data_IF_463803806142
#
_entry.id   IF_463803806142
#
_cell.length_a   1.000
_cell.length_b   1.000
_cell.length_c   1.000
_cell.angle_alpha   90.00
_cell.angle_beta   90.00
_cell.angle_gamma   90.00
#
_symmetry.space_group_name_H-M   'P 1'
#
loop_
_entity.id
_entity.type
_entity.pdbx_description
1 polymer ?
#
# COMPACT_ATOMS: atom_id res chain seq x y z
N UNK A 1 13.04 25.39 17.43
CA UNK A 1 13.03 24.19 16.48
C UNK A 1 11.12 23.67 15.83
N UNK A 2 10.72 24.27 15.40
CA UNK A 2 9.43 23.78 15.09
C UNK A 2 9.15 22.80 15.11
N UNK A 3 7.57 22.33 15.99
CA UNK A 3 6.92 21.19 15.66
C UNK A 3 5.75 21.97 15.25
N UNK A 4 6.34 21.56 13.78
CA UNK A 4 5.62 21.34 12.51
C UNK A 4 4.25 19.82 13.22
N UNK A 5 3.20 21.00 14.09
CA UNK A 5 2.34 19.97 14.40
C UNK A 5 1.08 19.37 13.19
N UNK A 6 1.57 18.16 12.88
CA UNK A 6 0.76 17.83 11.53
C UNK A 6 -0.48 17.61 11.94
N UNK A 7 -1.34 18.74 11.62
CA UNK A 7 -2.90 18.58 11.92
C UNK A 7 -3.51 18.14 11.23
N UNK A 8 -4.38 16.95 10.94
CA UNK A 8 -5.04 16.08 10.42
C UNK A 8 -6.58 17.28 10.13
N UNK A 9 -7.23 17.47 8.69
CA UNK A 9 -8.27 18.14 8.64
C UNK A 9 -9.78 16.79 9.54
N UNK A 10 -10.22 17.43 9.35
CA UNK A 10 -11.88 16.77 10.01
C UNK A 10 -11.81 15.41 9.68
N UNK A 11 -12.05 15.39 7.66
CA UNK A 11 -11.92 14.20 6.85
C UNK A 11 -10.44 13.02 7.52
N UNK A 12 -9.71 13.63 7.59
CA UNK A 12 -8.69 12.90 7.88
C UNK A 12 -8.42 12.39 9.10
N UNK A 13 -8.90 13.01 9.85
CA UNK A 13 -8.92 12.84 11.80
C UNK A 13 -10.17 11.45 11.69
N UNK A 14 -11.07 11.32 10.90
CA UNK A 14 -12.23 10.56 11.17
C UNK A 14 -11.48 9.16 10.21
N UNK A 15 -10.68 9.11 8.98
CA UNK A 15 -10.24 8.19 8.52
C UNK A 15 -9.15 7.40 9.65
N UNK A 16 -8.21 8.58 10.24
CA UNK A 16 -7.61 8.17 10.76
C UNK A 16 -8.06 6.90 11.99
N UNK A 17 -9.00 7.91 12.85
CA UNK A 17 -9.88 6.95 13.74
C UNK A 17 -10.33 5.68 13.24
N UNK A 18 -11.06 5.60 12.31
CA UNK A 18 -11.02 3.78 11.71
C UNK A 18 -10.24 3.26 11.35
N UNK A 19 -8.79 3.76 10.64
CA UNK A 19 -7.74 3.01 10.37
C UNK A 19 -7.32 2.59 12.16
N UNK A 20 -7.21 2.91 12.89
CA UNK A 20 -6.67 2.33 14.11
C UNK A 20 -8.15 1.27 14.59
N UNK A 21 -8.96 1.66 14.52
CA UNK A 21 -9.84 0.69 14.93
C UNK A 21 -10.09 -0.46 13.93
N UNK A 22 -10.06 -0.13 13.15
CA UNK A 22 -9.47 -1.62 12.10
C UNK A 22 -8.19 -2.37 12.29
N UNK A 23 -6.85 -1.49 12.89
CA UNK A 23 -6.17 -2.10 13.18
C UNK A 23 -6.52 -2.95 14.52
N UNK A 24 -6.57 -2.27 15.77
CA UNK A 24 -7.22 -3.05 17.28
C UNK A 24 -8.14 -4.59 16.92
N UNK A 25 -8.84 -4.40 15.50
CA UNK A 25 -9.98 -5.18 15.66
C UNK A 25 -9.60 -6.22 14.29
N UNK A 26 -8.53 -6.13 13.98
CA UNK A 26 -8.46 -6.95 12.74
C UNK A 26 -7.76 -8.24 12.63
N UNK A 27 -8.51 -8.82 13.84
CA UNK A 27 -7.97 -10.47 14.15
C UNK A 27 -8.67 -11.62 12.86
N UNK A 28 -9.03 -10.51 11.64
CA UNK A 28 -9.93 -11.70 10.59
C UNK A 28 -9.42 -10.58 8.84
N UNK A 29 -9.01 -9.69 9.12
CA UNK A 29 -9.04 -8.73 8.04
C UNK A 29 -7.12 -8.00 8.21
N UNK A 30 -6.32 -8.49 8.02
CA UNK A 30 -4.79 -7.74 8.35
C UNK A 30 -4.98 -6.62 7.20
N UNK A 31 -5.86 -7.24 5.46
CA UNK A 31 -5.24 -5.59 4.50
C UNK A 31 -6.45 -4.79 4.87
N UNK A 32 -5.89 -3.60 4.85
CA UNK A 32 -6.91 -2.28 4.99
C UNK A 32 -6.28 -1.81 3.80
N UNK A 33 -7.21 -1.05 3.11
CA UNK A 33 -7.22 -0.23 1.86
C UNK A 33 -7.60 0.95 2.41
N UNK A 34 -6.77 2.80 2.29
CA UNK A 34 -7.21 3.48 2.45
C UNK A 34 -7.35 3.85 0.68
N UNK A 35 -8.34 4.69 0.83
CA UNK A 35 -9.17 4.63 -0.73
C UNK A 35 -9.36 6.26 -1.30
N UNK A 36 -9.26 6.49 -1.90
CA UNK A 36 -9.45 8.16 -1.96
C UNK A 36 -9.12 8.70 -3.34
N UNK A 37 -9.04 9.97 -3.80
CA UNK A 37 -8.46 10.59 -5.02
C UNK A 37 -7.13 10.96 -4.99
N UNK A 38 -6.38 11.44 -5.96
CA UNK A 38 -4.75 11.87 -5.57
C UNK A 38 -5.32 13.01 -4.46
N UNK A 39 -4.29 13.37 -3.96
CA UNK A 39 -4.01 14.32 -2.84
C UNK A 39 -4.70 14.08 -1.60
N UNK A 40 -5.85 13.34 -1.75
CA UNK A 40 -6.85 13.41 -0.52
C UNK A 40 -6.36 13.04 0.78
N UNK A 41 -5.00 12.85 1.09
CA UNK A 41 -4.25 12.69 2.41
C UNK A 41 -4.10 12.01 2.36
N UNK A 42 -3.87 10.10 1.93
CA UNK A 42 -3.73 8.82 2.22
C UNK A 42 -2.41 8.93 3.03
N UNK A 43 -1.38 9.32 2.32
CA UNK A 43 -0.17 9.04 2.56
C UNK A 43 -0.16 9.87 3.81
N UNK A 44 -0.16 11.01 3.95
CA UNK A 44 -0.45 11.71 5.48
C UNK A 44 -1.13 11.49 6.85
N UNK A 45 -2.60 10.25 6.26
CA UNK A 45 -2.71 9.52 7.15
C UNK A 45 -1.68 8.16 7.61
N UNK A 46 -1.51 7.80 6.63
CA UNK A 46 -0.51 6.33 6.69
C UNK A 46 1.02 6.95 7.73
N UNK A 47 1.62 7.51 7.12
CA UNK A 47 2.39 8.46 7.52
C UNK A 47 2.22 8.75 9.26
N UNK A 48 1.23 9.69 9.70
CA UNK A 48 0.48 9.97 11.45
C UNK A 48 0.24 8.74 11.95
N UNK A 49 0.05 7.97 11.49
CA UNK A 49 0.13 6.34 12.00
C UNK A 49 1.24 5.69 12.47
N UNK A 50 1.82 5.27 11.51
CA UNK A 50 2.96 5.07 12.01
C UNK A 50 3.66 5.91 12.87
N UNK A 51 4.31 7.08 12.59
CA UNK A 51 5.12 7.96 13.66
C UNK A 51 3.86 7.82 15.13
N UNK A 52 2.76 7.58 15.16
CA UNK A 52 2.14 7.34 16.43
C UNK A 52 2.63 6.10 17.27
N UNK A 53 3.23 5.36 16.44
CA UNK A 53 3.65 3.96 17.09
C UNK A 53 5.04 3.29 16.81
N UNK A 54 5.83 4.38 15.99
CA UNK A 54 7.35 4.09 16.06
C UNK A 54 8.43 5.25 16.21
N UNK A 55 9.42 5.17 16.53
CA UNK A 55 10.28 6.73 16.08
C UNK A 55 10.67 6.47 15.07
N UNK A 56 11.01 5.37 14.12
CA UNK A 56 11.63 5.23 12.96
C UNK A 56 10.76 4.57 11.91
N UNK A 57 9.90 5.29 11.10
CA UNK A 57 8.70 4.75 10.09
C UNK A 57 9.42 4.02 8.94
N UNK A 58 10.82 4.08 8.40
CA UNK A 58 11.45 4.11 7.32
C UNK A 58 11.17 2.21 6.79
N UNK A 59 10.94 1.71 7.96
CA UNK A 59 11.09 0.20 7.95
C UNK A 59 9.22 -0.39 7.52
N UNK A 60 8.73 0.80 7.90
CA UNK A 60 6.99 0.51 8.20
C UNK A 60 6.46 0.66 6.70
N UNK A 61 7.43 1.67 6.28
CA UNK A 61 6.50 2.45 5.07
C UNK A 61 7.03 2.12 3.69
N UNK A 62 6.54 1.78 2.45
CA UNK A 62 7.54 1.70 1.78
C UNK A 62 6.43 2.28 0.12
N UNK A 63 7.16 2.89 -0.31
CA UNK A 63 6.80 3.68 -1.63
C UNK A 63 6.69 2.80 -3.22
N UNK A 64 6.07 2.06 -2.99
CA UNK A 64 5.68 1.11 -4.35
C UNK A 64 6.16 1.42 -5.74
N UNK A 65 5.88 3.07 -5.53
CA UNK A 65 6.31 2.93 -7.53
C UNK A 65 8.40 2.84 -7.41
N UNK A 66 8.83 3.83 -6.26
CA UNK A 66 10.16 3.56 -6.31
C UNK A 66 11.20 2.42 -6.35
N UNK A 67 9.81 1.16 -5.17
CA UNK A 67 10.63 -0.18 -5.31
C UNK A 67 10.71 -0.65 -6.79
N UNK A 68 9.13 -0.94 -7.33
CA UNK A 68 9.02 -1.27 -8.65
C UNK A 68 10.15 -0.93 -9.77
N UNK A 69 10.33 0.71 -9.72
CA UNK A 69 10.97 0.93 -10.67
C UNK A 69 12.83 0.29 -10.64
N UNK A 70 12.84 0.43 -9.52
CA UNK A 70 14.55 0.11 -9.01
C UNK A 70 14.38 -1.71 -9.46
N UNK A 71 12.89 -2.68 -9.28
CA UNK A 71 13.09 -3.72 -9.97
C UNK A 71 13.10 -3.73 -10.91
N UNK A 72 12.36 -3.19 -11.67
CA UNK A 72 12.27 -3.38 -13.44
C UNK A 72 13.68 -2.78 -13.94
N UNK A 73 14.44 -1.56 -13.09
CA UNK A 73 15.72 -1.00 -13.79
C UNK A 73 16.35 -2.33 -13.99
N UNK A 74 16.86 -3.58 -12.56
CA UNK A 74 17.57 -4.24 -12.34
C UNK A 74 17.64 -5.59 -13.71
N UNK A 75 16.34 -5.78 -14.23
CA UNK A 75 15.91 -6.73 -14.57
C UNK A 75 16.22 -6.29 -16.39
N UNK A 76 16.71 -4.62 -16.26
CA UNK A 76 16.73 -4.36 -17.80
C UNK A 76 15.93 -4.15 -18.78
N UNK A 77 14.44 -3.63 -18.20
CA UNK A 77 13.18 -3.82 -18.93
C UNK A 77 12.88 -2.34 -19.46
N UNK A 78 13.12 -2.03 -20.68
CA UNK A 78 12.83 -0.69 -21.01
C UNK A 78 11.29 -0.98 -21.43
N UNK A 79 10.38 0.02 -20.53
CA UNK A 79 8.87 0.38 -20.49
C UNK A 79 8.29 0.92 -21.69
N UNK A 80 9.41 1.42 -22.94
CA UNK A 80 8.87 1.95 -23.58
C UNK A 80 8.62 1.37 -24.79
N UNK A 81 8.74 -0.14 -24.78
CA UNK A 81 8.68 -1.29 -25.71
C UNK A 81 7.19 -1.95 -25.65
N UNK A 82 6.38 -2.14 -26.28
CA UNK A 82 4.78 -2.22 -25.92
C UNK A 82 4.36 -3.56 -26.23
N UNK A 83 3.46 -4.33 -25.61
CA UNK A 83 2.71 -5.36 -25.58
C UNK A 83 3.48 -6.65 -25.32
N UNK A 84 4.52 -7.18 -25.49
CA UNK A 84 5.30 -8.63 -25.22
C UNK A 84 6.21 -8.55 -23.81
N UNK A 85 6.50 -7.12 -23.68
CA UNK A 85 7.30 -6.66 -22.65
C UNK A 85 6.03 -6.38 -21.33
N UNK A 86 4.28 -5.83 -21.58
CA UNK A 86 3.72 -5.97 -20.64
C UNK A 86 3.39 -7.22 -19.94
N UNK A 87 3.76 -8.27 -20.50
CA UNK A 87 2.95 -9.66 -19.50
C UNK A 87 4.32 -9.73 -18.38
N UNK A 88 5.63 -9.66 -18.92
CA UNK A 88 6.97 -9.79 -18.33
C UNK A 88 7.28 -8.94 -17.54
N UNK A 89 6.74 -7.57 -17.14
CA UNK A 89 6.88 -6.59 -16.50
C UNK A 89 5.81 -7.01 -15.26
N UNK A 90 4.65 -7.19 -15.89
CA UNK A 90 3.48 -7.81 -14.81
C UNK A 90 3.60 -8.72 -13.58
N UNK A 91 4.37 -9.94 -14.14
CA UNK A 91 5.10 -10.77 -13.53
C UNK A 91 6.48 -10.60 -12.73
N UNK A 92 7.65 -9.74 -13.23
CA UNK A 92 8.31 -8.92 -12.37
C UNK A 92 7.88 -8.54 -11.10
N UNK A 93 6.78 -7.29 -11.29
CA UNK A 93 6.38 -6.42 -10.44
C UNK A 93 5.34 -7.36 -9.54
N UNK A 94 4.95 -8.39 -9.52
CA UNK A 94 4.59 -9.21 -8.91
C UNK A 94 4.82 -10.20 -8.05
N UNK A 95 6.18 -10.60 -8.63
CA UNK A 95 7.26 -11.25 -7.73
C UNK A 95 7.85 -10.39 -6.90
N UNK A 96 8.05 -9.20 -7.23
CA UNK A 96 8.84 -8.09 -6.03
C UNK A 96 7.71 -7.60 -5.57
N UNK A 97 6.54 -7.75 -5.26
CA UNK A 97 5.86 -7.46 -4.59
C UNK A 97 5.55 -8.60 -3.20
N UNK A 98 5.36 -9.43 -3.87
CA UNK A 98 5.74 -11.30 -3.22
C UNK A 98 6.58 -11.40 -2.59
N UNK A 99 8.01 -11.34 -3.01
CA UNK A 99 9.47 -11.20 -2.11
C UNK A 99 9.84 -10.30 -1.09
N UNK A 100 8.77 -8.95 -1.36
CA UNK A 100 8.71 -7.79 -0.21
C UNK A 100 8.09 -8.45 0.90
N UNK A 101 6.70 -8.80 0.80
CA UNK A 101 6.22 -9.20 1.73
C UNK A 101 6.29 -10.27 2.65
N UNK A 102 6.93 -11.26 1.86
CA UNK A 102 7.63 -12.21 2.33
C UNK A 102 8.85 -12.20 3.32
N UNK A 103 9.74 -11.29 3.12
CA UNK A 103 10.52 -10.83 3.55
C UNK A 103 10.11 -10.06 4.90
N UNK A 104 9.48 -9.09 4.39
CA UNK A 104 8.99 -7.99 5.70
C UNK A 104 8.38 -8.77 6.66
N UNK A 105 7.24 -9.53 6.34
CA UNK A 105 6.71 -10.47 7.70
C UNK A 105 7.08 -11.56 7.73
N UNK A 106 8.22 -11.81 7.91
CA UNK A 106 9.00 -12.50 9.00
C UNK A 106 9.24 -11.80 9.95
N UNK A 107 9.71 -10.45 9.73
CA UNK A 107 10.33 -9.59 11.03
C UNK A 107 9.67 -8.87 11.33
N UNK A 108 8.45 -8.57 11.00
CA UNK A 108 7.68 -7.39 11.06
C UNK A 108 5.79 -7.60 11.20
N UNK A 109 4.94 -7.25 11.99
CA UNK A 109 3.86 -7.78 11.78
C UNK A 109 3.04 -6.53 11.09
N UNK A 110 3.71 -5.07 10.73
CA UNK A 110 2.94 -4.14 10.03
C UNK A 110 3.70 -3.38 8.89
N UNK A 111 2.93 -3.29 7.99
CA UNK A 111 3.91 -2.34 6.28
C UNK A 111 2.77 -1.73 5.65
N UNK A 112 3.31 -0.51 5.36
CA UNK A 112 2.11 0.42 4.68
C UNK A 112 2.98 0.50 3.02
N UNK A 113 2.00 0.18 2.40
CA UNK A 113 2.66 0.66 0.83
C UNK A 113 1.82 1.50 0.12
N UNK A 114 2.68 2.64 -0.04
CA UNK A 114 1.70 3.85 -0.95
C UNK A 114 2.67 4.10 -2.11
N UNK A 115 1.99 4.77 -2.79
CA UNK A 115 2.09 5.21 -4.06
C UNK A 115 2.18 3.60 -5.17
N UNK A 116 0.86 3.25 -5.50
CA UNK A 116 0.91 2.13 -6.45
C UNK A 116 0.83 2.48 -7.36
N UNK A 117 0.69 3.46 -7.99
CA UNK A 117 0.03 3.82 -9.29
C UNK A 117 0.77 2.92 -10.95
N UNK A 118 2.27 2.80 -10.26
CA UNK A 118 2.95 1.88 -11.53
C UNK A 118 2.47 0.70 -11.85
N UNK A 119 1.46 -0.01 -10.64
CA UNK A 119 0.75 -1.19 -11.46
C UNK A 119 -0.56 -1.24 -11.94
N UNK A 120 -1.05 0.45 -12.36
CA UNK A 120 -2.39 -0.06 -12.68
C UNK A 120 -2.43 0.11 -14.38
N UNK A 121 -1.69 0.14 -14.88
CA UNK A 121 -1.28 0.50 -16.56
C UNK A 121 -1.09 -1.27 -16.94
N UNK A 122 -0.36 -2.38 -15.62
CA UNK A 122 -0.25 -3.77 -15.97
C UNK A 122 -1.90 -4.53 -15.40
N UNK A 123 -2.98 -3.88 -15.00
CA UNK A 123 -3.95 -4.56 -14.36
C UNK A 123 -3.33 -5.30 -13.44
N UNK A 124 -2.36 -5.31 -12.44
CA UNK A 124 -1.97 -5.97 -11.45
C UNK A 124 -3.01 -5.26 -10.04
N UNK A 125 -3.74 -6.14 -9.30
CA UNK A 125 -3.96 -6.00 -8.40
C UNK A 125 -3.74 -6.89 -7.04
N UNK A 126 -2.57 -6.10 -6.36
CA UNK A 126 -1.75 -6.70 -5.28
C UNK A 126 -2.75 -7.02 -4.12
N UNK A 127 -4.31 -6.98 -3.61
CA UNK A 127 -4.49 -7.48 -2.74
C UNK A 127 -4.81 -8.51 -2.67
N UNK A 128 -5.05 -9.64 -3.49
CA UNK A 128 -4.85 -10.74 -3.18
C UNK A 128 -3.69 -11.66 -2.29
N UNK A 129 -2.66 -10.65 -3.11
CA UNK A 129 -0.74 -11.21 -3.18
C UNK A 129 -0.98 -10.94 -1.48
N UNK A 130 -1.05 -9.15 -0.84
CA UNK A 130 -1.64 -8.80 0.02
C UNK A 130 -2.10 -9.39 1.69
N UNK A 131 -3.69 -9.94 0.80
CA UNK A 131 -4.38 -11.00 2.59
C UNK A 131 -3.80 -12.53 2.49
N UNK A 132 -2.70 -13.16 1.30
CA UNK A 132 -1.75 -14.14 1.87
C UNK A 132 -1.30 -14.51 2.97
N UNK A 133 -0.24 -12.94 2.98
CA UNK A 133 0.72 -12.44 4.22
C UNK A 133 -0.36 -11.88 5.04
N UNK A 134 -1.31 -11.33 5.47
CA UNK A 134 -1.80 -10.77 6.32
C UNK A 134 -2.56 -11.26 7.53
N UNK A 135 -2.27 -12.62 7.83
CA UNK A 135 -3.35 -13.61 8.78
C UNK A 135 -2.02 -13.36 9.93
N UNK A 136 -2.97 -13.95 10.79
CA UNK A 136 -2.30 -14.50 11.92
C UNK A 136 -1.46 -12.59 13.16
N UNK A 137 -2.42 -11.47 13.07
CA UNK A 137 -2.33 -10.51 13.33
C UNK A 137 -1.47 -9.54 12.85
N UNK A 138 -0.97 -10.06 11.68
CA UNK A 138 0.02 -9.23 10.59
C UNK A 138 -1.01 -8.15 9.25
N UNK A 139 -0.51 -7.09 9.74
CA UNK A 139 -1.27 -6.06 9.22
C UNK A 139 -0.87 -5.21 7.93
N UNK A 140 -1.60 -5.10 6.93
CA UNK A 140 -0.82 -4.13 5.64
C UNK A 140 -2.05 -3.41 5.38
N UNK A 141 -1.37 -2.16 5.49
CA UNK A 141 -2.08 -0.81 4.76
C UNK A 141 -1.65 -0.29 3.65
N UNK A 142 -2.98 -0.25 2.61
CA UNK A 142 -2.44 -0.14 1.30
C UNK A 142 -3.25 1.59 0.67
N UNK A 143 -2.49 1.94 0.40
CA UNK A 143 -2.64 3.93 0.20
C UNK A 143 -3.45 3.31 -1.21
N UNK A 144 -4.67 3.40 -1.50
CA UNK A 144 -5.02 3.16 -3.03
C UNK A 144 -5.79 4.61 -3.81
N UNK A 145 -5.00 4.98 -4.86
CA UNK A 145 -5.40 6.29 -5.24
C UNK A 145 -6.61 5.75 -6.05
N UNK A 146 -7.74 6.12 -6.02
CA UNK A 146 -8.79 5.69 -7.21
C UNK A 146 -9.96 7.31 -7.93
N UNK A 147 -9.71 6.96 -9.00
CA UNK A 147 -10.55 8.29 -9.92
C UNK A 147 -11.07 7.44 -10.87
N UNK A 148 -11.80 7.87 -12.06
CA UNK A 148 -12.09 7.38 -12.97
C UNK A 148 -12.15 6.61 -13.95
N UNK A 149 -10.56 6.70 -14.09
CA UNK A 149 -9.20 6.08 -14.77
C UNK A 149 -9.28 4.70 -14.06
N UNK A 150 -9.14 4.71 -12.76
CA UNK A 150 -8.24 3.87 -12.11
C UNK A 150 -8.97 3.31 -11.35
N UNK A 151 -10.23 2.13 -11.04
CA UNK A 151 -10.80 1.34 -10.34
C UNK A 151 -10.27 0.21 -9.95
N UNK A 152 -10.20 0.00 -8.67
CA UNK A 152 -9.31 -1.09 -7.97
C UNK A 152 -10.54 -2.01 -7.97
N UNK A 153 -10.51 -3.55 -7.99
CA UNK A 153 -11.81 -4.94 -7.80
C UNK A 153 -10.97 -5.38 -6.48
N UNK A 154 -11.87 -4.37 -5.54
CA UNK A 154 -11.65 -5.03 -4.22
C UNK A 154 -12.82 -6.78 -3.92
N UNK A 155 -13.28 -6.88 -4.53
CA UNK A 155 -13.74 -7.77 -4.95
C UNK A 155 -13.04 -9.25 -4.52
N UNK A 156 -11.84 -9.26 -5.09
CA UNK A 156 -10.73 -10.20 -4.87
C UNK A 156 -9.84 -10.53 -3.73
N UNK A 157 -10.10 -9.76 -2.59
CA UNK A 157 -9.62 -9.97 -1.44
C UNK A 157 -10.06 -9.85 -0.67
N UNK A 158 -9.86 -10.28 0.80
CA UNK A 158 -10.45 -10.00 2.26
C UNK A 158 -10.04 -8.88 2.76
N UNK A 159 -10.32 -8.00 2.32
CA UNK A 159 -9.48 -6.16 2.76
C UNK A 159 -10.90 -5.55 3.13
N UNK A 160 -10.47 -4.30 4.55
CA UNK A 160 -11.36 -3.67 4.93
C UNK A 160 -11.26 -1.88 4.11
N UNK A 161 -11.90 -1.50 3.68
CA UNK A 161 -12.01 -0.29 3.00
C UNK A 161 -12.09 1.05 3.37
N UNK A 162 -11.24 1.77 3.79
CA UNK A 162 -11.83 3.23 4.54
C UNK A 162 -11.30 4.09 3.58
N UNK A 163 -12.44 4.83 3.25
CA UNK A 163 -12.87 5.91 2.14
C UNK A 163 -12.40 7.27 2.76
N UNK A 164 -11.71 7.89 2.01
CA UNK A 164 -11.85 9.51 2.09
C UNK A 164 -12.24 10.59 1.06
#
# INVERSE_FOLDING_TARGET
>A
MGNDKFELSEIQKRAYNLLESACEYSLRRGTICLVGDFQSGKTTIAKYFLMKKYDNIDKYYINMNLLLLERLSKESVDLSIQSKIKAKTRLIMAVAIDELLEKHFKEHSLLVLDSIEIIYPYNLNPIPTVSRYTNDGKICILCVPENEKYIFDFSWGNCEIIRL
#
